data_IF_228183198063
#
_entry.id   IF_228183198063
#
_cell.length_a   1.000
_cell.length_b   1.000
_cell.length_c   1.000
_cell.angle_alpha   90.00
_cell.angle_beta   90.00
_cell.angle_gamma   90.00
#
_symmetry.space_group_name_H-M   'P 1'
#
loop_
_entity.id
_entity.type
_entity.pdbx_description
1 polymer ?
#
# COMPACT_ATOMS: atom_id res chain seq x y z
N UNK A 1 17.87 21.05 9.11
CA UNK A 1 18.39 21.98 8.51
C UNK A 1 19.11 21.57 7.59
N UNK A 2 18.59 22.00 6.39
CA UNK A 2 18.51 22.78 5.63
C UNK A 2 18.00 23.72 5.05
N UNK A 3 17.98 25.32 4.90
CA UNK A 3 17.38 26.17 4.22
C UNK A 3 16.98 26.42 2.71
N UNK A 4 16.14 25.99 2.07
CA UNK A 4 16.24 26.24 0.02
C UNK A 4 16.01 27.70 0.25
N UNK A 5 17.19 28.36 -0.18
CA UNK A 5 16.75 29.29 -1.51
C UNK A 5 15.92 29.65 -2.47
N UNK A 6 14.85 30.66 -2.29
CA UNK A 6 14.33 30.51 -3.58
C UNK A 6 14.24 32.42 -4.05
N UNK A 7 15.44 32.44 -5.49
CA UNK A 7 16.00 33.01 -6.04
C UNK A 7 15.22 33.62 -7.36
N UNK A 8 14.26 34.50 -7.05
CA UNK A 8 13.30 34.96 -8.54
C UNK A 8 12.53 35.77 -8.30
N UNK A 9 13.19 37.01 -8.48
CA UNK A 9 12.51 38.32 -9.03
C UNK A 9 13.87 39.09 -9.92
N UNK A 10 13.73 39.63 -11.14
CA UNK A 10 14.06 40.02 -12.03
C UNK A 10 13.48 41.64 -12.20
N UNK A 11 14.09 43.13 -11.50
CA UNK A 11 13.78 44.09 -11.89
C UNK A 11 14.68 44.73 -12.21
N UNK A 12 14.23 45.14 -13.92
CA UNK A 12 15.45 45.47 -14.65
C UNK A 12 15.57 47.37 -14.65
N UNK A 13 16.37 47.75 -14.21
CA UNK A 13 16.77 49.09 -14.19
C UNK A 13 17.90 49.36 -13.67
N UNK A 14 19.42 49.60 -14.86
CA UNK A 14 20.74 50.34 -14.68
C UNK A 14 21.38 49.13 -14.22
N UNK A 15 22.86 49.51 -14.72
CA UNK A 15 23.95 48.32 -15.30
C UNK A 15 24.98 47.97 -13.73
N UNK A 16 24.61 48.07 -12.75
CA UNK A 16 24.87 47.82 -11.51
C UNK A 16 24.07 46.84 -10.77
N UNK A 17 24.09 45.36 -10.85
CA UNK A 17 23.89 44.07 -10.68
C UNK A 17 23.80 43.94 -9.19
N UNK A 18 22.95 44.49 -8.22
CA UNK A 18 22.58 44.24 -7.20
C UNK A 18 21.48 42.75 -6.73
N UNK A 19 22.26 41.78 -6.34
CA UNK A 19 21.29 40.66 -6.17
C UNK A 19 20.68 41.29 -4.64
N UNK A 20 19.05 41.28 -4.52
CA UNK A 20 18.81 41.04 -3.61
C UNK A 20 17.98 39.66 -3.07
N UNK A 21 18.70 38.94 -2.10
CA UNK A 21 18.20 38.01 -1.66
C UNK A 21 17.02 38.07 -0.52
N UNK A 22 15.71 38.16 -0.91
CA UNK A 22 14.67 38.53 0.49
C UNK A 22 14.60 36.90 1.09
N UNK A 23 15.26 36.81 2.41
CA UNK A 23 15.42 35.59 3.35
C UNK A 23 13.92 35.72 4.07
N UNK A 24 13.42 34.92 3.35
CA UNK A 24 11.40 35.21 3.91
C UNK A 24 11.74 34.28 5.39
N UNK A 25 12.16 34.84 7.24
CA UNK A 25 12.04 34.27 7.75
C UNK A 25 10.94 33.79 7.64
N UNK A 26 10.99 32.29 8.29
CA UNK A 26 10.22 31.68 8.91
C UNK A 26 9.75 32.11 10.14
N UNK A 27 8.14 32.41 10.94
CA UNK A 27 7.98 32.68 11.86
C UNK A 27 8.54 31.21 13.10
N UNK A 28 10.01 32.26 14.00
CA UNK A 28 10.14 31.20 14.78
C UNK A 28 9.35 30.84 15.81
N UNK A 29 9.35 29.36 15.43
CA UNK A 29 7.96 28.59 16.73
C UNK A 29 8.58 28.69 17.75
N UNK A 30 7.73 29.45 18.78
CA UNK A 30 8.28 29.58 20.03
C UNK A 30 8.83 28.77 20.66
N UNK A 31 9.58 28.91 21.49
CA UNK A 31 10.79 27.85 22.48
C UNK A 31 9.99 27.00 23.40
N UNK A 32 8.68 26.85 23.31
CA UNK A 32 7.38 26.28 24.32
C UNK A 32 7.06 25.03 23.78
N UNK A 33 6.39 25.12 22.59
CA UNK A 33 5.90 23.91 21.97
C UNK A 33 6.67 22.92 21.87
N UNK A 34 6.52 21.72 22.87
CA UNK A 34 7.31 20.60 23.22
C UNK A 34 6.10 19.47 22.28
N UNK A 35 6.55 19.66 20.95
CA UNK A 35 6.18 18.31 19.99
C UNK A 35 5.88 17.37 20.05
N UNK A 36 4.56 16.88 19.81
CA UNK A 36 4.17 14.96 20.00
C UNK A 36 5.64 14.76 19.47
N UNK A 37 6.07 13.78 20.53
CA UNK A 37 7.34 12.29 20.22
C UNK A 37 6.36 11.30 20.02
N UNK A 38 6.45 10.74 18.86
CA UNK A 38 5.56 9.28 18.29
C UNK A 38 6.09 8.63 19.24
N UNK A 39 5.57 7.60 19.74
CA UNK A 39 5.95 6.55 20.62
C UNK A 39 5.98 5.47 19.98
N UNK A 40 6.47 5.38 18.87
CA UNK A 40 5.96 4.38 17.48
C UNK A 40 7.54 3.63 17.44
N UNK A 41 7.43 2.64 17.83
CA UNK A 41 8.50 1.76 18.14
C UNK A 41 8.52 1.00 16.57
N UNK A 42 9.73 0.82 17.04
CA UNK A 42 10.39 0.78 15.40
C UNK A 42 9.91 -0.71 14.30
N UNK A 43 9.18 -1.63 15.58
CA UNK A 43 8.56 -2.57 14.83
C UNK A 43 6.97 -2.45 14.59
N UNK A 44 6.47 -0.85 14.78
CA UNK A 44 5.04 -0.54 14.30
C UNK A 44 5.37 0.03 12.84
N UNK A 45 6.35 0.23 12.27
CA UNK A 45 6.43 1.01 11.24
C UNK A 45 6.87 0.59 9.64
N UNK A 46 6.48 -0.82 10.17
CA UNK A 46 6.49 -2.26 8.71
C UNK A 46 5.24 -2.78 8.74
N UNK A 47 4.00 -2.89 7.79
CA UNK A 47 2.95 -3.69 8.32
C UNK A 47 3.31 -4.42 6.75
N UNK A 48 2.08 -5.04 6.77
CA UNK A 48 1.87 -5.97 5.46
C UNK A 48 0.62 -6.43 5.47
N UNK A 49 -0.16 -6.26 3.75
CA UNK A 49 -1.61 -6.23 3.80
C UNK A 49 -1.73 -7.37 2.86
N UNK A 50 -2.68 -7.28 2.12
CA UNK A 50 -3.25 -8.23 1.00
C UNK A 50 -4.52 -7.66 0.83
N UNK A 51 -4.50 -7.97 -1.05
CA UNK A 51 -5.59 -7.33 -1.67
C UNK A 51 -7.46 -7.55 -0.87
N UNK A 52 -8.17 -6.42 -1.00
CA UNK A 52 -9.35 -6.75 -0.14
C UNK A 52 -8.97 -6.96 1.39
N UNK A 53 -7.55 -6.91 1.69
CA UNK A 53 -7.59 -7.06 3.51
C UNK A 53 -7.44 -5.63 3.72
N UNK A 54 -8.58 -5.59 4.79
CA UNK A 54 -8.28 -4.03 5.43
C UNK A 54 -7.32 -4.15 6.32
N UNK A 55 -6.11 -3.10 6.34
CA UNK A 55 -5.05 -2.80 7.35
C UNK A 55 -5.81 -1.78 8.12
N UNK A 56 -5.58 -1.81 9.44
CA UNK A 56 -5.68 -0.51 10.50
C UNK A 56 -4.30 -0.68 11.38
N UNK A 57 -3.91 0.76 11.09
CA UNK A 57 -2.55 1.15 11.98
C UNK A 57 -2.99 1.75 12.95
N UNK A 58 -3.03 1.88 14.38
CA UNK A 58 -2.85 2.84 15.27
C UNK A 58 -1.54 3.76 15.71
N UNK A 59 -1.28 4.51 15.71
CA UNK A 59 -0.76 5.67 15.95
C UNK A 59 -0.59 6.17 17.19
N UNK A 60 0.47 5.85 17.86
CA UNK A 60 0.09 6.73 19.66
C UNK A 60 0.95 7.67 19.54
N UNK A 61 0.97 8.86 19.81
CA UNK A 61 1.40 9.71 20.17
C UNK A 61 0.55 10.45 21.36
N UNK A 62 1.44 11.39 22.27
CA UNK A 62 0.98 12.14 23.45
C UNK A 62 2.07 13.50 23.40
N UNK A 63 0.84 14.43 23.55
CA UNK A 63 1.36 16.02 23.82
C UNK A 63 1.21 17.00 24.89
N UNK A 64 2.34 17.80 25.12
CA UNK A 64 1.96 18.43 26.38
C UNK A 64 0.76 19.06 26.94
N UNK A 65 -0.11 18.93 27.78
CA UNK A 65 -0.90 19.57 28.40
C UNK A 65 -0.85 21.46 28.08
N UNK A 66 -1.93 22.01 27.59
CA UNK A 66 -1.33 23.51 27.07
C UNK A 66 -1.56 23.56 25.36
N UNK A 67 -1.16 22.30 24.70
CA UNK A 67 -1.23 22.22 23.62
C UNK A 67 -2.25 21.11 22.92
N UNK A 68 -3.94 21.80 22.48
CA UNK A 68 -4.38 21.51 22.17
C UNK A 68 -4.27 21.08 20.26
N UNK A 69 -4.44 19.89 20.03
CA UNK A 69 -4.86 19.69 18.75
C UNK A 69 -6.03 19.11 18.27
N UNK A 70 -6.21 20.29 17.10
CA UNK A 70 -7.73 19.46 16.78
C UNK A 70 -7.89 18.02 16.44
N UNK A 71 -8.91 17.44 16.17
CA UNK A 71 -9.23 15.96 15.01
C UNK A 71 -8.82 15.70 14.21
N UNK A 72 -7.86 16.64 13.30
CA UNK A 72 -7.24 16.82 11.88
C UNK A 72 -5.84 17.45 11.87
N UNK A 73 -5.25 17.24 13.20
CA UNK A 73 -3.63 17.85 13.46
C UNK A 73 -2.79 17.16 12.80
N UNK A 74 -2.83 15.76 12.84
CA UNK A 74 -2.72 14.85 11.94
C UNK A 74 -2.80 14.73 10.33
N UNK A 75 -1.54 15.13 9.59
CA UNK A 75 -1.94 14.87 7.76
C UNK A 75 -1.61 13.65 7.47
N UNK A 76 -2.09 12.66 6.63
CA UNK A 76 -1.48 11.93 5.94
C UNK A 76 -1.15 12.07 4.83
N UNK A 77 -0.09 11.89 4.10
CA UNK A 77 0.72 12.49 3.22
C UNK A 77 1.54 10.66 2.34
N UNK A 78 1.12 10.56 1.06
CA UNK A 78 2.03 9.41 0.77
C UNK A 78 2.61 9.98 -0.68
N UNK A 79 3.55 8.96 -0.46
CA UNK A 79 4.76 8.98 -1.73
C UNK A 79 3.75 7.84 -2.84
N UNK A 80 3.56 8.50 -4.18
CA UNK A 80 2.66 7.94 -5.05
C UNK A 80 4.28 7.25 -5.83
N UNK A 81 4.14 5.97 -5.24
CA UNK A 81 5.47 5.31 -6.04
C UNK A 81 5.59 5.51 -7.85
N UNK A 82 4.27 5.24 -8.10
CA UNK A 82 3.84 5.00 -9.05
C UNK A 82 2.49 5.39 -9.94
N UNK A 83 2.16 6.96 -9.73
CA UNK A 83 0.85 7.19 -10.14
C UNK A 83 -0.24 6.68 -9.51
N UNK A 84 -0.44 5.82 -8.63
CA UNK A 84 -1.82 4.87 -8.48
C UNK A 84 -2.18 5.65 -7.31
N UNK A 85 -3.38 5.89 -7.48
CA UNK A 85 -4.08 6.65 -5.90
C UNK A 85 -4.42 5.67 -5.42
N UNK A 86 -4.32 6.16 -3.80
CA UNK A 86 -5.17 4.99 -2.29
C UNK A 86 -6.70 5.86 -2.12
N UNK A 87 -7.76 5.48 -2.72
CA UNK A 87 -9.34 5.96 -2.48
C UNK A 87 -9.48 5.65 -0.97
N UNK A 88 -9.11 4.37 -1.09
CA UNK A 88 -9.99 3.90 0.43
C UNK A 88 -8.81 4.43 1.91
N UNK A 89 -7.65 4.71 1.06
CA UNK A 89 -7.13 5.51 2.70
C UNK A 89 -7.44 6.48 3.27
N UNK A 90 -8.01 6.27 4.61
CA UNK A 90 -8.59 7.24 5.68
C UNK A 90 -7.56 7.47 6.68
N UNK A 91 -7.59 8.55 7.47
CA UNK A 91 -6.98 8.76 8.45
C UNK A 91 -8.35 9.58 9.31
N UNK A 92 -8.43 8.62 10.64
CA UNK A 92 -8.73 9.53 12.01
C UNK A 92 -8.05 9.51 13.53
N UNK A 93 -8.43 10.71 13.86
CA UNK A 93 -7.88 10.64 15.22
C UNK A 93 -8.86 11.26 16.19
N UNK A 94 -8.66 10.62 17.35
CA UNK A 94 -9.34 10.34 18.91
C UNK A 94 -8.53 10.11 20.23
N UNK A 95 -8.83 11.29 21.44
CA UNK A 95 -8.72 10.73 22.13
C UNK A 95 -8.15 9.39 22.61
N UNK A 96 -7.32 9.17 23.76
CA UNK A 96 -7.01 7.66 24.58
C UNK A 96 -6.89 8.52 26.11
N UNK A 97 -7.09 7.07 26.69
CA UNK A 97 -6.52 6.97 27.90
C UNK A 97 -5.07 6.59 28.14
N UNK A 98 -4.35 6.54 28.99
CA UNK A 98 -2.83 6.49 29.19
C UNK A 98 -2.24 4.92 28.73
N UNK A 99 -1.73 4.50 28.59
CA UNK A 99 -0.86 3.20 28.59
C UNK A 99 -0.88 2.43 30.21
N UNK A 100 -1.39 1.74 30.91
CA UNK A 100 -0.92 1.27 32.00
C UNK A 100 0.12 1.37 32.39
N UNK A 101 1.13 1.47 31.89
CA UNK A 101 2.40 1.23 31.97
C UNK A 101 3.77 2.24 32.03
N UNK A 102 3.35 3.28 31.45
CA UNK A 102 3.81 4.73 31.83
C UNK A 102 2.77 5.71 32.19
N UNK A 103 3.25 6.23 33.87
CA UNK A 103 1.97 7.41 33.79
C UNK A 103 2.57 8.65 34.18
N UNK A 104 3.50 9.32 32.37
CA UNK A 104 3.44 10.99 32.58
C UNK A 104 2.55 11.78 32.74
N UNK A 105 2.49 11.58 34.16
CA UNK A 105 0.94 12.06 34.83
C UNK A 105 0.62 13.35 34.43
N UNK A 106 1.35 14.45 33.37
CA UNK A 106 0.84 15.85 32.28
C UNK A 106 0.48 15.23 31.05
N UNK A 107 0.18 14.03 30.11
CA UNK A 107 0.15 13.90 29.28
C UNK A 107 -0.95 13.73 28.51
N UNK A 108 -1.47 14.35 27.29
CA UNK A 108 -2.41 13.97 26.55
C UNK A 108 -2.67 12.92 25.70
N UNK A 109 -3.16 11.56 25.54
CA UNK A 109 -2.64 10.65 24.44
C UNK A 109 -3.65 10.75 23.44
N UNK A 110 -2.80 11.18 22.39
CA UNK A 110 -3.96 10.49 21.15
C UNK A 110 -3.48 9.28 20.54
N UNK A 111 -4.81 9.23 19.29
CA UNK A 111 -4.70 7.93 18.44
C UNK A 111 -4.68 8.76 17.16
N UNK A 112 -3.86 8.54 15.94
CA UNK A 112 -4.06 8.45 14.63
C UNK A 112 -4.26 7.17 14.03
N UNK A 113 -5.50 6.35 13.79
CA UNK A 113 -5.50 5.83 12.99
C UNK A 113 -6.00 5.89 11.55
N UNK A 114 -4.90 4.98 10.93
CA UNK A 114 -4.90 4.98 9.71
C UNK A 114 -5.66 3.23 8.93
N UNK A 115 -6.45 3.58 8.55
CA UNK A 115 -7.20 2.77 7.52
C UNK A 115 -7.60 2.40 6.28
N UNK A 116 -6.87 1.50 5.45
CA UNK A 116 -6.56 1.38 4.21
C UNK A 116 -7.04 -0.37 3.74
N UNK A 117 -7.73 -0.19 2.66
CA UNK A 117 -8.36 -1.64 1.76
C UNK A 117 -7.27 -1.47 0.38
N UNK A 118 -6.45 -2.19 0.38
CA UNK A 118 -5.41 -2.20 -1.16
C UNK A 118 -6.35 -2.98 -2.24
N UNK A 119 -6.77 -2.25 -3.09
CA UNK A 119 -6.99 -3.17 -4.60
C UNK A 119 -5.91 -3.43 -5.28
N UNK A 120 -6.35 -4.75 -6.35
CA UNK A 120 -5.48 -5.27 -7.14
C UNK A 120 -4.31 -4.90 -7.65
N UNK A 121 -4.83 -3.27 -8.04
CA UNK A 121 -3.08 -2.27 -8.68
C UNK A 121 -2.30 -1.80 -7.56
N UNK A 122 -2.71 -2.42 -6.38
CA UNK A 122 -1.72 -2.15 -4.94
C UNK A 122 -0.46 -3.49 -4.83
N UNK A 123 -1.32 -4.48 -5.37
CA UNK A 123 -0.79 -5.79 -5.43
C UNK A 123 1.21 -5.47 -5.95
N UNK A 124 1.45 -6.47 -5.02
CA UNK A 124 3.81 -6.09 -5.17
C UNK A 124 3.86 -5.25 -5.02
N UNK A 125 3.39 -4.51 -4.57
CA UNK A 125 4.19 -2.90 -4.17
C UNK A 125 4.08 -2.27 -2.44
N UNK A 126 5.23 -1.66 -2.66
CA UNK A 126 5.33 -1.28 -1.56
C UNK A 126 5.12 0.67 -1.17
N UNK A 127 4.28 0.77 -0.58
CA UNK A 127 3.72 2.25 -0.01
C UNK A 127 4.10 3.28 1.21
N UNK A 128 5.33 4.09 1.20
CA UNK A 128 5.20 5.31 1.81
C UNK A 128 4.41 6.23 2.37
N UNK A 129 4.16 6.13 3.74
CA UNK A 129 2.83 6.91 4.31
C UNK A 129 3.58 7.51 5.22
N UNK A 130 3.55 8.80 4.95
CA UNK A 130 4.49 10.22 5.70
C UNK A 130 2.96 10.32 6.71
N UNK A 131 3.05 10.32 7.78
CA UNK A 131 2.29 10.94 9.03
C UNK A 131 2.80 12.17 9.50
N UNK A 132 2.20 12.86 9.15
CA UNK A 132 3.08 14.20 9.58
C UNK A 132 2.02 15.32 10.62
N UNK A 133 2.78 16.08 11.51
CA UNK A 133 1.95 17.22 12.56
C UNK A 133 2.12 18.27 11.88
N UNK A 134 1.87 19.45 10.64
CA UNK A 134 1.98 20.51 10.81
C UNK A 134 2.54 21.25 11.50
N UNK A 135 1.89 21.35 12.80
CA UNK A 135 2.56 22.37 13.88
C UNK A 135 3.29 22.10 14.34
N UNK A 136 4.05 20.79 14.67
CA UNK A 136 5.18 20.29 15.19
C UNK A 136 6.41 20.18 14.17
N UNK A 137 6.23 20.11 12.82
CA UNK A 137 6.94 19.85 11.86
C UNK A 137 7.71 17.75 12.27
N UNK A 138 6.96 17.50 12.64
CA UNK A 138 7.42 15.95 12.98
C UNK A 138 6.50 15.33 12.15
N UNK A 139 7.22 14.01 11.34
CA UNK A 139 6.74 13.22 10.83
C UNK A 139 7.25 11.48 11.51
N UNK A 140 6.18 10.46 11.11
CA UNK A 140 6.63 9.26 11.42
C UNK A 140 6.57 8.20 9.78
N UNK A 141 7.32 7.49 9.15
CA UNK A 141 6.86 6.79 8.12
C UNK A 141 6.31 5.42 8.57
N UNK A 142 5.34 5.33 8.07
CA UNK A 142 5.01 4.10 7.89
C UNK A 142 4.75 3.64 6.52
N UNK A 143 5.82 2.66 7.03
CA UNK A 143 5.60 1.46 5.25
C UNK A 143 4.73 0.12 5.39
N UNK A 144 4.20 0.16 4.27
CA UNK A 144 3.08 -0.69 3.84
C UNK A 144 3.52 -1.60 2.50
N UNK A 145 3.88 -2.33 2.99
CA UNK A 145 4.03 -3.68 1.89
C UNK A 145 2.54 -4.46 1.05
N UNK A 146 2.04 -4.68 0.14
CA UNK A 146 0.92 -5.36 -0.46
C UNK A 146 1.10 -7.37 -0.77
N UNK A 147 1.13 -7.83 -0.20
CA UNK A 147 1.65 -9.02 -0.43
C UNK A 147 1.21 -9.49 -2.03
N UNK A 148 2.19 -10.09 -2.88
CA UNK A 148 1.67 -10.63 -4.49
C UNK A 148 0.74 -11.94 -4.46
N UNK A 149 -0.31 -12.14 -4.95
CA UNK A 149 -0.68 -13.06 -5.18
C UNK A 149 -1.80 -13.86 -4.29
N UNK A 150 -2.06 -12.45 -3.94
CA UNK A 150 -3.26 -12.89 -2.04
C UNK A 150 -4.23 -12.11 -2.25
N UNK A 151 -4.76 -12.02 -1.36
CA UNK A 151 -6.59 -11.54 -1.29
C UNK A 151 -7.16 -11.92 0.11
N UNK A 152 -7.74 -10.82 0.28
CA UNK A 152 -8.97 -11.44 1.94
C UNK A 152 -10.56 -11.14 0.73
N UNK A 153 -11.16 -12.20 1.36
CA UNK A 153 -12.37 -12.63 0.97
C UNK A 153 -13.23 -11.76 1.69
N UNK A 154 -14.21 -11.07 0.91
CA UNK A 154 -15.43 -10.43 1.39
C UNK A 154 -16.48 -11.25 2.63
N UNK A 155 -17.61 -10.77 3.04
CA UNK A 155 -18.78 -11.13 3.71
C UNK A 155 -19.75 -11.97 2.46
N UNK A 156 -19.53 -11.86 1.38
CA UNK A 156 -20.60 -12.59 0.29
C UNK A 156 -19.76 -13.40 -0.39
N UNK A 157 -18.40 -13.51 -0.55
CA UNK A 157 -18.09 -13.98 -1.37
C UNK A 157 -17.63 -15.49 -1.24
N UNK A 158 -17.69 -16.27 -2.19
CA UNK A 158 -17.86 -17.89 -2.21
C UNK A 158 -16.13 -17.88 -3.21
N UNK A 159 -15.50 -19.09 -3.01
CA UNK A 159 -14.22 -19.48 -3.86
C UNK A 159 -14.68 -19.70 -4.97
N UNK A 160 -16.33 -20.14 -5.64
CA UNK A 160 -16.58 -19.89 -6.81
C UNK A 160 -16.75 -18.56 -7.54
N UNK A 161 -17.60 -17.85 -6.56
CA UNK A 161 -17.26 -16.29 -7.10
C UNK A 161 -16.37 -15.53 -7.61
N UNK A 162 -15.33 -15.64 -6.44
CA UNK A 162 -13.71 -15.42 -6.51
C UNK A 162 -13.23 -16.03 -8.04
N UNK A 163 -13.35 -17.04 -8.32
CA UNK A 163 -12.87 -17.84 -9.42
C UNK A 163 -12.78 -17.12 -10.72
N UNK A 164 -14.78 -17.03 -10.64
CA UNK A 164 -15.72 -16.40 -11.69
C UNK A 164 -14.92 -15.41 -12.56
N UNK A 165 -14.77 -14.43 -11.46
CA UNK A 165 -14.10 -13.00 -11.76
C UNK A 165 -12.31 -12.89 -12.29
N UNK A 166 -11.94 -13.86 -12.18
CA UNK A 166 -10.54 -14.57 -13.12
C UNK A 166 -10.48 -15.36 -13.90
N UNK A 167 -12.28 -16.16 -14.48
CA UNK A 167 -12.49 -16.78 -15.43
C UNK A 167 -11.61 -17.71 -15.24
N UNK A 168 -11.80 -18.61 -13.82
CA UNK A 168 -11.50 -19.86 -13.28
C UNK A 168 -12.41 -20.66 -12.30
N UNK A 169 -12.02 -21.92 -12.34
CA UNK A 169 -12.70 -23.21 -11.76
C UNK A 169 -12.32 -22.71 -10.35
N UNK A 170 -13.09 -23.16 -9.22
CA UNK A 170 -13.06 -22.63 -7.45
C UNK A 170 -12.07 -23.51 -7.54
N UNK A 171 -11.88 -24.84 -8.08
CA UNK A 171 -10.80 -26.18 -7.38
C UNK A 171 -9.35 -25.52 -7.56
N UNK A 172 -9.44 -24.53 -8.66
CA UNK A 172 -7.95 -24.03 -8.56
C UNK A 172 -7.68 -23.31 -7.35
N UNK A 173 -8.55 -22.35 -6.94
CA UNK A 173 -8.12 -22.02 -5.72
C UNK A 173 -8.46 -22.18 -4.66
N UNK A 174 -8.85 -23.36 -4.29
CA UNK A 174 -9.10 -24.37 -3.34
C UNK A 174 -7.54 -24.87 -3.09
N UNK A 175 -7.29 -25.56 -4.61
CA UNK A 175 -5.57 -26.32 -4.68
C UNK A 175 -4.76 -25.27 -3.97
N UNK A 176 -4.16 -24.04 -3.78
CA UNK A 176 -3.30 -23.56 -3.54
C UNK A 176 -3.21 -23.16 -2.33
N UNK A 177 -5.05 -23.55 -1.47
CA UNK A 177 -5.16 -23.22 -0.28
C UNK A 177 -5.25 -24.43 0.34
N UNK A 178 -4.30 -25.03 1.00
CA UNK A 178 -3.92 -26.12 1.59
C UNK A 178 -4.53 -25.85 3.30
N UNK A 179 -4.13 -24.74 3.54
CA UNK A 179 -5.41 -24.23 4.97
C UNK A 179 -6.86 -23.94 5.31
N UNK A 180 -7.26 -24.35 3.61
CA UNK A 180 -8.64 -24.27 3.79
C UNK A 180 -8.99 -26.14 4.01
N UNK A 181 -9.40 -26.03 5.04
CA UNK A 181 -10.23 -27.58 5.61
C UNK A 181 -11.48 -27.70 4.30
N UNK A 182 -12.18 -27.01 4.40
CA UNK A 182 -13.34 -27.51 3.07
C UNK A 182 -13.70 -26.26 2.70
N UNK A 183 -13.97 -26.09 0.76
CA UNK A 183 -13.52 -24.91 0.04
C UNK A 183 -15.44 -24.45 0.18
N UNK A 184 -16.26 -24.23 0.85
CA UNK A 184 -17.30 -23.95 1.24
C UNK A 184 -17.34 -23.37 2.59
N UNK A 185 -16.40 -23.52 3.41
CA UNK A 185 -16.56 -22.82 5.25
C UNK A 185 -15.40 -21.74 5.09
N UNK A 186 -15.44 -20.84 4.36
CA UNK A 186 -14.49 -19.92 4.54
C UNK A 186 -15.31 -18.42 5.28
N UNK A 187 -14.30 -17.36 5.69
CA UNK A 187 -14.84 -16.56 6.64
C UNK A 187 -14.08 -15.04 5.71
N UNK A 188 -15.70 -14.44 6.27
CA UNK A 188 -14.93 -12.74 6.10
C UNK A 188 -13.77 -12.29 7.00
N UNK A 189 -13.00 -11.79 5.75
CA UNK A 189 -11.48 -11.04 5.89
C UNK A 189 -10.48 -12.26 5.97
N UNK A 190 -10.68 -13.57 5.62
CA UNK A 190 -10.14 -14.46 5.35
C UNK A 190 -9.11 -14.20 4.22
N UNK A 191 -7.75 -14.27 4.62
CA UNK A 191 -6.99 -14.58 3.27
C UNK A 191 -6.56 -15.57 2.58
N UNK A 192 -6.50 -15.88 1.53
CA UNK A 192 -6.80 -16.70 0.22
C UNK A 192 -5.37 -16.35 -0.36
N UNK A 193 -4.13 -17.36 -1.07
CA UNK A 193 -3.87 -17.48 -2.05
C UNK A 193 -4.17 -17.20 -3.52
N UNK A 194 -4.65 -16.42 -4.06
CA UNK A 194 -5.28 -16.34 -5.29
C UNK A 194 -4.69 -17.27 -6.62
N UNK A 195 -3.39 -17.63 -6.52
CA UNK A 195 -2.92 -18.34 -7.41
C UNK A 195 -1.13 -18.54 -7.00
N UNK A 196 -0.17 -19.21 -7.97
CA UNK A 196 1.20 -19.40 -7.41
C UNK A 196 1.78 -17.89 -7.82
N UNK A 197 3.21 -18.48 -7.28
CA UNK A 197 4.45 -17.36 -7.53
C UNK A 197 5.14 -17.81 -8.68
N UNK A 198 5.73 -17.61 -9.65
CA UNK A 198 6.57 -18.39 -10.73
C UNK A 198 7.50 -17.45 -10.48
N UNK A 199 8.47 -17.55 -10.76
CA UNK A 199 9.96 -16.87 -10.70
C UNK A 199 10.29 -17.45 -12.39
N UNK A 200 10.93 -16.47 -13.12
CA UNK A 200 10.95 -15.96 -14.19
C UNK A 200 12.66 -16.44 -14.66
N UNK A 201 12.90 -17.31 -15.80
CA UNK A 201 14.11 -17.30 -16.03
C UNK A 201 14.30 -16.33 -17.45
N UNK A 202 15.90 -16.36 -17.80
CA UNK A 202 16.14 -15.80 -19.16
C UNK A 202 15.44 -16.48 -20.21
N UNK A 203 14.79 -14.81 -21.12
CA UNK A 203 13.89 -15.65 -22.25
C UNK A 203 12.28 -15.82 -21.71
N UNK A 204 11.69 -15.79 -20.77
CA UNK A 204 10.70 -15.48 -20.34
C UNK A 204 9.59 -14.33 -20.58
N UNK A 205 8.99 -14.24 -21.39
CA UNK A 205 8.21 -13.04 -21.85
C UNK A 205 6.42 -13.34 -21.00
N UNK A 206 5.69 -12.32 -20.87
CA UNK A 206 4.23 -12.07 -20.48
C UNK A 206 3.59 -13.19 -21.42
N UNK A 207 3.99 -13.18 -22.75
CA UNK A 207 3.42 -13.43 -23.94
C UNK A 207 3.48 -15.38 -23.74
N UNK A 208 5.06 -15.67 -23.61
CA UNK A 208 5.10 -17.27 -23.25
C UNK A 208 4.66 -18.13 -22.27
N UNK A 209 4.64 -17.11 -21.10
CA UNK A 209 4.05 -17.58 -19.96
C UNK A 209 1.83 -17.43 -20.01
N UNK A 210 1.72 -16.57 -20.49
CA UNK A 210 0.25 -16.92 -20.80
C UNK A 210 -0.15 -18.02 -21.88
N UNK A 211 0.62 -18.31 -22.70
CA UNK A 211 0.46 -19.72 -23.00
C UNK A 211 0.61 -20.96 -22.18
N UNK A 212 2.05 -20.40 -21.72
CA UNK A 212 2.51 -21.67 -20.96
C UNK A 212 1.30 -21.93 -19.96
N UNK A 213 0.71 -21.28 -19.18
CA UNK A 213 -0.39 -21.43 -18.16
C UNK A 213 -1.77 -21.25 -18.39
N UNK A 214 -1.90 -21.39 -19.52
CA UNK A 214 -3.68 -21.03 -20.08
C UNK A 214 -4.51 -19.82 -19.69
N UNK A 215 -3.44 -18.86 -19.27
CA UNK A 215 -4.28 -17.54 -18.66
C UNK A 215 -3.90 -16.04 -19.83
N UNK A 216 -4.66 -15.80 -19.82
CA UNK A 216 -5.22 -14.77 -20.91
C UNK A 216 -4.00 -13.17 -21.06
N UNK A 217 -3.37 -12.97 -21.49
CA UNK A 217 -2.56 -11.60 -21.54
C UNK A 217 -2.84 -10.59 -20.50
N UNK A 218 -4.42 -10.34 -20.97
CA UNK A 218 -4.86 -9.35 -20.13
C UNK A 218 -5.20 -9.63 -18.78
N UNK A 219 -5.42 -10.57 -18.06
CA UNK A 219 -5.76 -10.99 -17.03
C UNK A 219 -4.06 -11.30 -15.95
N UNK A 220 -3.09 -11.75 -17.08
CA UNK A 220 -1.64 -12.25 -16.86
C UNK A 220 -0.91 -10.51 -16.35
N UNK A 221 -1.33 -9.51 -17.31
CA UNK A 221 -1.07 -8.12 -16.22
C UNK A 221 -1.89 -7.16 -15.93
N UNK A 222 -3.17 -7.65 -15.55
CA UNK A 222 -4.06 -7.26 -14.25
C UNK A 222 -3.53 -7.49 -13.27
N UNK A 223 -3.43 -9.29 -13.16
CA UNK A 223 -2.41 -9.82 -11.83
C UNK A 223 -0.84 -9.11 -11.27
N UNK A 224 -0.57 -8.61 -12.42
CA UNK A 224 0.94 -8.22 -11.95
C UNK A 224 1.28 -6.46 -12.46
N UNK A 225 0.27 -5.58 -11.94
CA UNK A 225 0.14 -4.32 -12.21
C UNK A 225 1.50 -3.78 -11.92
N UNK A 226 2.58 -4.24 -11.15
CA UNK A 226 4.19 -3.34 -10.61
C UNK A 226 5.01 -3.80 -12.13
N UNK A 227 4.30 -4.54 -12.80
CA UNK A 227 5.48 -4.98 -14.19
C UNK A 227 5.40 -3.89 -15.06
N UNK A 228 6.21 -2.96 -15.72
CA UNK A 228 6.07 -2.06 -16.23
C UNK A 228 5.80 -2.95 -17.23
N UNK A 229 5.12 -1.79 -18.69
CA UNK A 229 4.49 -2.38 -20.32
C UNK A 229 5.90 -2.44 -21.35
N UNK A 230 6.72 -1.66 -20.64
CA UNK A 230 8.13 -1.63 -21.16
C UNK A 230 9.49 -3.29 -21.19
N UNK A 231 8.45 -3.91 -19.69
CA UNK A 231 9.05 -5.11 -19.46
C UNK A 231 8.66 -6.07 -19.49
N UNK A 232 7.36 -6.37 -20.39
CA UNK A 232 6.59 -7.24 -20.69
C UNK A 232 7.33 -8.46 -22.08
N UNK A 233 8.19 -7.73 -23.07
CA UNK A 233 8.63 -8.29 -23.92
C UNK A 233 10.20 -9.14 -23.55
N UNK A 234 10.64 -8.91 -22.11
CA UNK A 234 11.35 -9.56 -21.49
C UNK A 234 11.99 -9.05 -20.39
N UNK A 235 11.26 -10.38 -19.04
CA UNK A 235 11.28 -10.57 -18.38
C UNK A 235 12.72 -10.49 -17.29
N UNK A 236 12.63 -9.90 -16.76
CA UNK A 236 14.15 -9.99 -15.85
C UNK A 236 14.23 -11.87 -15.56
N UNK A 237 15.38 -12.15 -15.41
CA UNK A 237 15.32 -12.92 -14.51
C UNK A 237 15.27 -13.05 -12.76
N UNK A 238 14.58 -14.02 -12.41
CA UNK A 238 14.01 -14.08 -11.00
C UNK A 238 13.19 -12.65 -10.99
N UNK A 239 12.45 -12.60 -11.44
CA UNK A 239 10.96 -11.89 -11.25
C UNK A 239 10.03 -12.44 -10.64
N UNK A 240 9.32 -12.29 -9.98
CA UNK A 240 8.27 -13.16 -9.09
C UNK A 240 7.11 -12.99 -10.18
N UNK A 241 6.37 -13.43 -10.30
CA UNK A 241 5.01 -13.17 -10.98
C UNK A 241 4.01 -14.19 -10.85
N UNK A 242 2.64 -13.51 -10.52
CA UNK A 242 1.59 -14.48 -10.44
C UNK A 242 0.92 -14.94 -11.22
N UNK A 243 0.52 -16.01 -11.33
CA UNK A 243 -0.14 -16.75 -12.52
C UNK A 243 -1.36 -17.41 -11.69
N UNK A 244 -2.21 -17.33 -12.60
CA UNK A 244 -3.35 -18.48 -12.09
C UNK A 244 -3.66 -19.50 -13.30
N UNK A 245 -3.26 -20.66 -13.06
CA UNK A 245 -3.36 -21.77 -14.20
C UNK A 245 -4.20 -22.06 -14.36
N UNK A 246 -4.76 -22.52 -15.64
CA UNK A 246 -5.65 -22.75 -16.49
C UNK A 246 -5.36 -24.85 -15.36
N UNK A 247 -6.15 -25.42 -14.46
CA UNK A 247 -6.31 -26.68 -14.75
C UNK A 247 -7.20 -27.05 -15.28
N UNK A 248 -8.61 -26.54 -15.17
CA UNK A 248 -9.19 -27.61 -15.88
C UNK A 248 -10.17 -26.90 -16.77
N UNK A 249 -9.64 -27.35 -18.78
CA UNK A 249 -9.96 -26.96 -19.44
C UNK A 249 -11.33 -26.59 -19.80
N UNK A 250 -12.09 -26.83 -19.19
CA UNK A 250 -13.77 -26.76 -18.99
C UNK A 250 -14.12 -25.67 -19.84
N UNK A 251 -13.37 -24.91 -19.44
CA UNK A 251 -13.53 -22.89 -20.05
C UNK A 251 -13.42 -22.78 -21.68
N UNK A 252 -12.48 -24.00 -22.00
CA UNK A 252 -12.23 -23.94 -23.72
C UNK A 252 -13.53 -24.38 -24.09
N UNK A 253 -13.56 -23.52 -25.34
CA UNK A 253 -14.60 -24.25 -26.61
C UNK A 253 -13.69 -25.12 -27.31
N UNK A 254 -14.48 -26.53 -27.11
CA UNK A 254 -14.49 -27.98 -27.54
C UNK A 254 -13.82 -27.50 -28.68
N UNK A 255 -12.48 -27.61 -29.23
CA UNK A 255 -12.04 -28.11 -30.65
C UNK A 255 -12.32 -28.86 -30.78
N UNK A 256 -13.05 -29.19 -31.73
CA UNK A 256 -13.61 -31.01 -32.44
C UNK A 256 -11.86 -31.72 -33.21
N UNK A 257 -11.51 -33.05 -32.74
CA UNK A 257 -10.45 -33.30 -33.09
C UNK A 257 -9.93 -33.56 -31.96
N UNK A 258 -9.99 -32.58 -30.82
CA UNK A 258 -8.96 -32.69 -29.59
C UNK A 258 -9.75 -32.60 -28.64
N UNK A 259 -8.91 -34.21 -27.83
CA UNK A 259 -9.40 -34.75 -26.66
C UNK A 259 -7.84 -34.07 -25.76
N UNK A 260 -8.31 -33.71 -24.51
CA UNK A 260 -7.56 -33.60 -22.87
C UNK A 260 -7.66 -34.54 -22.20
#
# INVERSE_FOLDING_TARGET
>A
MPSTALCGLKLILSPILLLLCVVVAQPAVASNVTCPQFEVASSQLYRTTSVGCTLTVDLNFHVKPGLSLDTNSVKLTHDVVMGVSLPSLQSTQFASSPPKTEAFTNMIYYVSRVVWTPELVHSAQTYLLNVFVPTCDTSSLLRVTVNKCKMCLSEDQTLESIAGLYNRHWSQIWSVNPFLLSPDKISAGQEINLGIIYSTTDGDTLMLLSVRFGISLDLLKQLNPEIPASAFPNLGSNTSICVIPETCPEFRARVPGITW
#
